data_IF_210089455076
#
_entry.id   IF_210089455076
#
_cell.length_a   1.000
_cell.length_b   1.000
_cell.length_c   1.000
_cell.angle_alpha   90.00
_cell.angle_beta   90.00
_cell.angle_gamma   90.00
#
_symmetry.space_group_name_H-M   'P 1'
#
loop_
_entity.id
_entity.type
_entity.pdbx_description
1 polymer ?
#
# COMPACT_ATOMS: atom_id res chain seq x y z
N UNK A 1 6.47 -25.21 -13.29
CA UNK A 1 5.45 -24.90 -14.90
C UNK A 1 5.26 -23.94 -14.05
N UNK A 2 4.23 -22.86 -15.33
CA UNK A 2 3.99 -21.19 -14.73
C UNK A 2 2.09 -21.38 -14.77
N UNK A 3 1.60 -20.92 -13.97
CA UNK A 3 0.51 -21.07 -13.27
C UNK A 3 -0.51 -19.80 -13.28
N UNK A 4 -1.61 -19.74 -12.87
CA UNK A 4 -2.32 -18.03 -12.63
C UNK A 4 -2.08 -17.83 -11.33
N UNK A 5 -1.58 -18.13 -10.31
CA UNK A 5 -1.03 -17.96 -8.99
C UNK A 5 0.46 -16.85 -9.53
N UNK A 6 1.23 -17.77 -10.18
CA UNK A 6 2.74 -17.31 -10.30
C UNK A 6 2.26 -16.16 -11.38
N UNK A 7 1.44 -15.67 -12.24
CA UNK A 7 1.23 -14.79 -13.16
C UNK A 7 0.22 -13.28 -12.29
N UNK A 8 -0.71 -13.94 -11.38
CA UNK A 8 -0.82 -12.76 -10.57
C UNK A 8 0.25 -12.33 -9.70
N UNK A 9 0.85 -12.93 -8.96
CA UNK A 9 2.24 -12.33 -8.21
C UNK A 9 2.68 -11.90 -8.79
N UNK A 10 3.72 -12.04 -10.37
CA UNK A 10 4.41 -11.23 -11.33
C UNK A 10 3.71 -9.74 -11.44
N UNK A 11 2.72 -9.81 -11.71
CA UNK A 11 1.65 -8.93 -12.25
C UNK A 11 1.80 -7.76 -10.88
N UNK A 12 0.99 -8.71 -9.81
CA UNK A 12 0.87 -8.05 -8.82
C UNK A 12 2.26 -7.01 -7.76
N UNK A 13 3.28 -7.76 -8.07
CA UNK A 13 5.16 -7.19 -7.91
C UNK A 13 5.06 -5.98 -8.70
N UNK A 14 5.08 -6.20 -9.91
CA UNK A 14 5.04 -4.93 -11.35
C UNK A 14 4.24 -3.53 -10.99
N UNK A 15 2.84 -4.25 -10.82
CA UNK A 15 2.30 -2.80 -10.61
C UNK A 15 2.36 -2.18 -8.91
N UNK A 16 3.08 -2.94 -7.95
CA UNK A 16 3.53 -2.64 -6.89
C UNK A 16 4.87 -1.69 -7.40
N UNK A 17 5.80 -2.09 -7.89
CA UNK A 17 7.18 -1.23 -8.42
C UNK A 17 6.92 -0.20 -8.84
N UNK A 18 5.92 -0.43 -9.85
CA UNK A 18 5.40 0.78 -10.79
C UNK A 18 5.26 1.84 -9.94
N UNK A 19 4.58 1.97 -9.40
CA UNK A 19 3.73 2.76 -8.55
C UNK A 19 4.43 3.31 -7.32
N UNK A 20 5.55 3.00 -6.31
CA UNK A 20 6.05 3.02 -5.95
C UNK A 20 8.06 3.66 -5.84
N UNK A 21 8.32 2.93 -6.54
CA UNK A 21 9.56 3.27 -7.20
C UNK A 21 10.15 4.99 -7.39
N UNK A 22 9.86 5.49 -7.82
CA UNK A 22 9.76 6.77 -7.61
C UNK A 22 11.23 7.66 -7.71
N UNK A 23 12.04 7.20 -8.06
CA UNK A 23 13.55 7.01 -8.63
C UNK A 23 14.51 6.44 -7.40
N UNK A 24 13.53 5.42 -6.43
CA UNK A 24 13.99 4.83 -5.41
C UNK A 24 14.58 3.65 -5.55
N UNK A 25 13.96 2.88 -6.39
CA UNK A 25 14.38 1.35 -6.27
C UNK A 25 13.93 0.74 -7.69
N UNK A 26 15.01 -0.14 -7.83
CA UNK A 26 14.59 -1.08 -9.42
C UNK A 26 13.03 -1.54 -8.92
N UNK A 27 12.22 -2.47 -9.92
CA UNK A 27 11.34 -3.50 -10.08
C UNK A 27 12.21 -4.89 -9.41
N UNK A 28 13.62 -5.13 -9.74
CA UNK A 28 14.01 -6.46 -9.39
C UNK A 28 14.19 -6.15 -7.89
N UNK A 29 15.05 -4.86 -6.98
CA UNK A 29 15.03 -4.64 -5.88
C UNK A 29 13.35 -4.46 -5.19
N UNK A 30 12.39 -4.27 -5.51
CA UNK A 30 11.09 -4.19 -4.79
C UNK A 30 10.49 -5.52 -4.68
N UNK A 31 10.70 -5.94 -5.82
CA UNK A 31 10.35 -8.06 -5.83
C UNK A 31 11.24 -8.79 -5.07
N UNK A 32 12.36 -8.26 -4.52
CA UNK A 32 13.07 -9.30 -3.90
C UNK A 32 12.81 -8.95 -2.49
N UNK A 33 12.43 -6.98 -2.04
CA UNK A 33 11.71 -7.17 -0.84
C UNK A 33 10.51 -8.13 -0.73
N UNK A 34 9.50 -7.73 -1.46
CA UNK A 34 8.27 -8.53 -1.86
C UNK A 34 8.48 -10.01 -1.43
N UNK A 35 9.36 -10.69 -1.68
CA UNK A 35 9.82 -12.34 -1.57
C UNK A 35 10.10 -12.80 -0.51
N UNK A 36 11.17 -11.96 0.35
CA UNK A 36 11.49 -11.81 1.52
C UNK A 36 10.45 -11.19 2.44
N UNK A 37 9.34 -11.20 2.49
CA UNK A 37 8.26 -10.70 3.20
C UNK A 37 7.13 -11.23 3.70
N UNK A 38 6.46 -11.21 4.74
CA UNK A 38 5.04 -12.04 4.80
C UNK A 38 3.57 -11.78 3.43
N UNK A 39 4.28 -10.74 2.86
CA UNK A 39 3.42 -10.21 2.04
C UNK A 39 2.18 -11.03 0.87
N UNK A 40 3.05 -11.94 0.26
CA UNK A 40 2.50 -12.77 -0.78
C UNK A 40 1.32 -13.63 -0.05
N UNK A 41 2.39 -14.11 1.33
CA UNK A 41 1.77 -15.14 1.79
C UNK A 41 0.32 -14.76 2.77
N UNK A 42 -0.10 -13.31 3.33
CA UNK A 42 -0.63 -12.37 2.96
C UNK A 42 -1.86 -12.32 2.07
N UNK A 43 -1.16 -12.18 0.85
CA UNK A 43 -2.62 -12.34 -0.22
C UNK A 43 -3.22 -13.33 -0.02
N UNK A 44 -2.82 -14.66 0.07
CA UNK A 44 -3.29 -16.26 -0.21
C UNK A 44 -3.69 -16.48 0.49
N UNK A 45 -3.55 -16.35 2.24
CA UNK A 45 -4.19 -17.05 3.06
C UNK A 45 -4.07 -16.21 4.35
N UNK A 46 -4.23 -14.80 4.32
CA UNK A 46 -4.69 -13.41 5.47
C UNK A 46 -5.56 -13.86 5.72
N UNK A 47 -5.63 -13.50 7.56
CA UNK A 47 -6.74 -13.17 8.66
C UNK A 47 -7.77 -11.92 7.54
N UNK A 48 -9.08 -12.41 8.33
CA UNK A 48 -9.96 -11.57 8.12
C UNK A 48 -10.66 -10.72 8.90
N UNK A 49 -9.87 -10.41 9.99
CA UNK A 49 -10.01 -9.18 10.88
C UNK A 49 -9.18 -7.78 10.86
N UNK A 50 -9.39 -6.84 11.09
CA UNK A 50 -8.78 -5.56 11.33
C UNK A 50 -7.74 -5.17 12.03
N UNK A 51 -7.57 -5.86 13.14
CA UNK A 51 -6.73 -5.87 14.14
C UNK A 51 -5.53 -6.74 13.98
N UNK A 52 -5.71 -8.24 13.15
CA UNK A 52 -5.09 -9.08 12.71
C UNK A 52 -4.42 -8.54 11.46
N UNK A 53 -4.97 -7.64 10.38
CA UNK A 53 -4.28 -6.74 9.00
C UNK A 53 -3.31 -5.69 9.80
N UNK A 54 -3.89 -5.40 10.73
CA UNK A 54 -2.96 -4.29 11.33
C UNK A 54 -1.95 -4.68 11.61
N UNK A 55 -1.86 -5.74 12.58
CA UNK A 55 -0.65 -6.54 12.73
C UNK A 55 0.34 -6.70 11.89
N UNK A 56 -0.35 -7.46 11.00
CA UNK A 56 0.40 -7.97 9.79
C UNK A 56 1.27 -6.60 9.05
N UNK A 57 0.19 -5.58 8.53
CA UNK A 57 0.53 -4.27 7.90
C UNK A 57 1.86 -4.16 8.71
N UNK A 58 2.14 -4.15 9.84
CA UNK A 58 3.25 -2.68 10.88
C UNK A 58 4.50 -4.00 10.53
N UNK A 59 4.10 -5.01 10.68
CA UNK A 59 5.20 -6.03 10.32
C UNK A 59 6.02 -6.36 8.80
N UNK A 60 5.34 -6.46 8.20
CA UNK A 60 5.50 -6.11 6.13
C UNK A 60 5.72 -5.34 6.25
N UNK A 61 5.54 -4.03 6.53
CA UNK A 61 6.31 -2.69 5.97
C UNK A 61 7.60 -2.80 6.83
N UNK A 62 7.55 -3.27 8.07
CA UNK A 62 8.88 -3.17 8.80
C UNK A 62 9.95 -3.90 7.78
N UNK A 63 9.50 -4.89 7.54
CA UNK A 63 10.74 -6.00 6.86
C UNK A 63 11.02 -5.61 5.52
N UNK A 64 9.61 -4.89 4.50
CA UNK A 64 9.83 -4.19 3.28
C UNK A 64 10.84 -3.36 3.55
N UNK A 65 11.00 -2.13 4.28
CA UNK A 65 12.06 -1.43 4.84
C UNK A 65 12.87 -1.70 5.01
N UNK A 66 13.23 -2.36 6.01
CA UNK A 66 14.41 -3.10 6.22
C UNK A 66 15.33 -3.59 5.04
N UNK A 67 14.74 -4.71 3.77
CA UNK A 67 15.37 -5.17 2.80
C UNK A 67 15.52 -3.94 1.71
N UNK A 68 14.04 -2.98 1.46
CA UNK A 68 14.69 -1.64 0.39
C UNK A 68 16.11 -1.04 0.83
N UNK A 69 16.46 -0.82 2.34
CA UNK A 69 17.12 -0.15 2.99
C UNK A 69 18.03 -0.23 2.51
N UNK A 70 18.74 -1.86 2.79
CA UNK A 70 19.76 -2.68 2.59
C UNK A 70 20.10 -2.35 0.93
N UNK A 71 18.93 -2.92 0.05
CA UNK A 71 19.44 -3.52 -1.31
C UNK A 71 19.78 -1.81 -2.21
N UNK A 72 19.09 -1.00 -1.48
CA UNK A 72 18.98 0.58 -2.40
C UNK A 72 20.63 1.31 -1.40
N UNK A 73 20.89 1.13 -0.50
CA UNK A 73 21.81 1.73 0.38
C UNK A 73 21.50 3.14 1.18
N UNK A 74 19.88 3.24 1.06
CA UNK A 74 19.35 4.38 1.64
C UNK A 74 17.88 4.09 2.44
N UNK A 75 17.72 4.34 3.40
CA UNK A 75 16.03 4.38 4.27
C UNK A 75 14.99 5.12 3.32
N UNK A 76 14.81 3.62 3.04
CA UNK A 76 12.97 3.82 3.10
C UNK A 76 12.03 3.86 3.69
N UNK A 77 11.10 4.36 3.71
CA UNK A 77 9.96 5.28 4.47
C UNK A 77 9.22 4.41 4.61
N UNK A 78 7.95 4.27 5.44
CA UNK A 78 6.88 3.55 5.86
C UNK A 78 6.16 3.90 4.74
N UNK A 79 6.07 4.94 4.41
CA UNK A 79 5.05 5.34 2.98
C UNK A 79 5.22 4.88 2.21
N UNK A 80 6.27 4.27 1.61
CA UNK A 80 7.07 3.75 0.77
C UNK A 80 6.68 1.89 0.84
N UNK A 81 7.03 1.43 1.81
CA UNK A 81 6.58 0.46 2.29
C UNK A 81 4.91 0.43 1.85
N UNK A 82 4.16 0.83 2.77
CA UNK A 82 2.73 0.95 2.85
C UNK A 82 2.05 1.50 1.35
N UNK A 83 2.39 1.99 0.61
CA UNK A 83 2.43 2.00 -0.46
C UNK A 83 2.37 0.13 -1.45
N UNK A 84 3.12 -0.35 -1.10
CA UNK A 84 3.56 -1.31 -2.03
C UNK A 84 2.49 -2.65 -1.51
N UNK A 85 2.29 -2.68 -0.28
CA UNK A 85 1.65 -3.84 0.25
C UNK A 85 0.05 -3.13 -0.55
N UNK A 86 -0.32 -1.91 -0.05
CA UNK A 86 -1.92 -1.53 -0.32
C UNK A 86 -1.88 -1.49 -1.69
N UNK A 87 -0.83 -1.49 -3.61
CA UNK A 87 -0.99 -1.99 -4.96
C UNK A 87 -0.38 -3.21 -4.43
N UNK A 88 0.08 -4.36 -4.16
CA UNK A 88 0.70 -5.73 -3.90
C UNK A 88 -1.06 -6.10 -3.86
N UNK A 89 -1.53 -6.18 -2.72
CA UNK A 89 -3.26 -6.53 -2.03
C UNK A 89 -4.72 -5.80 -3.29
N UNK A 90 -4.04 -4.42 -3.66
CA UNK A 90 -5.05 -4.65 -4.39
C UNK A 90 -5.44 -4.93 -5.79
N UNK A 91 -4.49 -5.51 -6.06
CA UNK A 91 -4.19 -6.48 -7.71
C UNK A 91 -4.59 -7.79 -7.32
N UNK A 92 -3.46 -8.56 -6.20
CA UNK A 92 -4.13 -9.84 -5.35
C UNK A 92 -4.98 -10.26 -5.21
N UNK A 93 -5.92 -9.88 -4.36
CA UNK A 93 -6.92 -9.68 -3.16
C UNK A 93 -8.43 -8.70 -3.42
N UNK A 94 -7.68 -7.82 -3.56
CA UNK A 94 -9.26 -6.57 -4.22
C UNK A 94 -9.73 -7.16 -5.52
N UNK A 95 -8.47 -6.70 -6.51
CA UNK A 95 -9.58 -7.04 -7.76
C UNK A 95 -9.58 -8.43 -8.13
N UNK A 96 -9.34 -9.57 -7.76
CA UNK A 96 -9.41 -10.76 -8.27
C UNK A 96 -10.51 -11.51 -7.47
N UNK A 97 -11.44 -10.63 -6.16
CA UNK A 97 -12.01 -10.77 -5.29
C UNK A 97 -13.23 -10.13 -5.83
N UNK A 98 -13.33 -9.24 -6.58
CA UNK A 98 -14.08 -8.08 -6.74
C UNK A 98 -14.54 -7.44 -5.50
N UNK A 99 -13.51 -7.04 -4.80
CA UNK A 99 -14.05 -6.34 -3.04
C UNK A 99 -14.68 -7.28 -2.54
N UNK A 100 -15.30 -8.58 -3.05
CA UNK A 100 -16.12 -9.40 -1.92
C UNK A 100 -15.95 -10.12 -0.70
N UNK A 101 -14.32 -10.12 -0.52
CA UNK A 101 -14.12 -10.61 0.50
C UNK A 101 -13.97 -9.92 1.60
N UNK A 102 -14.07 -10.73 2.91
CA UNK A 102 -13.89 -9.58 4.22
C UNK A 102 -12.86 -8.72 4.88
N UNK A 103 -11.47 -9.46 4.16
CA UNK A 103 -10.15 -8.48 3.76
C UNK A 103 -10.37 -7.08 3.06
N UNK A 104 -10.77 -7.17 1.71
CA UNK A 104 -10.94 -5.67 1.61
C UNK A 104 -11.95 -5.22 2.39
N UNK A 105 -12.40 -4.84 3.64
CA UNK A 105 -12.90 -4.17 4.37
C UNK A 105 -12.26 -3.05 4.91
N UNK A 106 -10.55 -3.49 5.03
CA UNK A 106 -9.49 -2.98 5.54
C UNK A 106 -8.32 -2.82 4.94
N UNK A 107 -7.96 -3.39 3.70
CA UNK A 107 -6.78 -3.19 2.72
C UNK A 107 -7.10 -1.59 2.31
N UNK A 108 -5.71 -1.33 3.08
CA UNK A 108 -5.77 0.43 2.93
C UNK A 108 -5.91 0.69 1.39
N UNK A 109 -6.08 1.99 1.18
CA UNK A 109 -5.77 2.80 -0.30
C UNK A 109 -4.27 3.16 -0.19
N UNK A 110 -3.66 2.82 -1.97
CA UNK A 110 -2.78 3.43 -1.95
C UNK A 110 -2.28 4.68 -1.96
N UNK A 111 -2.01 5.18 -0.37
CA UNK A 111 -1.42 6.93 -0.03
C UNK A 111 -0.47 7.06 -1.03
N UNK A 112 -1.35 8.43 -1.89
CA UNK A 112 -0.14 8.66 -2.99
C UNK A 112 -0.73 10.53 -2.75
N UNK A 113 0.30 11.02 -3.52
CA UNK A 113 -0.17 12.71 -3.84
C UNK A 113 -0.90 12.74 -4.72
N UNK A 114 -1.83 12.03 -5.21
CA UNK A 114 -3.12 12.59 -6.13
C UNK A 114 -4.62 12.14 -4.85
N UNK A 115 -4.33 10.72 -4.33
CA UNK A 115 -5.39 10.83 -3.36
C UNK A 115 -5.25 11.68 -2.17
N UNK A 116 -3.88 11.83 -2.08
CA UNK A 116 -3.86 13.27 -0.97
C UNK A 116 -4.62 14.23 -1.26
N UNK A 117 -4.16 14.55 -2.39
CA UNK A 117 -4.54 15.99 -2.93
C UNK A 117 -6.09 16.00 -3.11
N UNK A 118 -7.14 15.44 -3.68
CA UNK A 118 -8.13 15.38 -4.01
C UNK A 118 -8.99 14.77 -2.85
N UNK A 119 -8.66 14.19 -1.97
CA UNK A 119 -9.14 14.28 -0.54
C UNK A 119 -9.48 15.72 0.05
N UNK A 120 -8.04 16.17 0.08
CA UNK A 120 -7.79 17.79 0.32
C UNK A 120 -8.74 18.92 -0.21
N UNK A 121 -8.95 18.57 -1.69
CA UNK A 121 -9.76 19.51 -2.47
C UNK A 121 -11.06 18.75 -1.61
N UNK A 122 -11.97 17.76 -1.75
CA UNK A 122 -13.11 17.52 -1.50
C UNK A 122 -13.06 18.12 0.24
N UNK A 123 -12.54 17.74 1.09
CA UNK A 123 -12.95 18.32 2.67
C UNK A 123 -12.52 19.53 2.66
N UNK A 124 -11.64 20.05 1.67
CA UNK A 124 -11.00 21.36 2.20
C UNK A 124 -9.68 21.78 3.33
N UNK A 125 -9.41 20.30 3.78
CA UNK A 125 -8.56 20.36 4.56
C UNK A 125 -6.74 20.62 3.82
N UNK A 126 -6.27 21.62 3.73
CA UNK A 126 -5.35 21.91 3.23
C UNK A 126 -3.49 21.09 3.60
N UNK A 127 -3.59 20.06 4.75
CA UNK A 127 -2.74 19.69 5.28
C UNK A 127 -2.61 18.38 4.05
N UNK A 128 -3.51 17.54 3.71
CA UNK A 128 -3.42 17.08 3.20
C UNK A 128 -2.35 16.92 1.77
N UNK A 129 -2.73 18.42 0.93
CA UNK A 129 -2.36 18.52 0.23
C UNK A 129 -0.86 18.86 0.48
N UNK A 130 -0.17 19.09 1.50
CA UNK A 130 1.16 19.28 1.54
C UNK A 130 2.01 18.05 1.88
N UNK A 131 1.11 17.37 2.39
CA UNK A 131 1.91 15.64 2.89
C UNK A 131 2.64 15.14 2.30
N UNK A 132 4.01 15.05 1.93
CA UNK A 132 4.72 14.14 1.47
C UNK A 132 4.82 12.71 1.59
N UNK A 133 4.01 12.16 0.79
CA UNK A 133 3.90 10.45 1.49
C UNK A 133 4.98 9.60 1.57
N UNK A 134 5.87 10.29 0.56
CA UNK A 134 7.53 9.08 0.68
C UNK A 134 7.81 9.14 1.55
N UNK A 135 7.51 10.34 2.42
CA UNK A 135 8.49 10.78 3.72
C UNK A 135 7.45 10.57 4.91
N UNK A 136 6.74 9.48 4.91
CA UNK A 136 5.54 8.87 6.21
C UNK A 136 6.90 8.15 7.06
N UNK A 137 7.41 8.49 8.22
CA UNK A 137 6.98 7.34 9.44
C UNK A 137 5.94 6.24 9.55
N UNK A 138 6.59 5.28 10.55
CA UNK A 138 5.05 4.60 10.93
C UNK A 138 4.46 5.15 12.18
N UNK A 139 4.51 6.09 13.03
CA UNK A 139 3.57 6.95 13.90
C UNK A 139 2.89 7.76 12.89
N UNK A 140 3.68 8.91 11.83
CA UNK A 140 3.08 9.56 10.64
C UNK A 140 1.64 8.72 9.86
N UNK A 141 2.38 8.07 9.58
CA UNK A 141 1.37 6.88 8.73
C UNK A 141 0.26 6.40 9.62
N UNK A 142 0.13 5.89 11.02
CA UNK A 142 -1.16 5.49 11.42
C UNK A 142 -1.75 6.49 11.98
N UNK A 143 -1.29 7.72 12.45
CA UNK A 143 -2.09 9.03 13.14
C UNK A 143 -3.01 9.80 11.12
N UNK A 144 -2.19 9.24 10.18
CA UNK A 144 -2.76 9.50 8.71
C UNK A 144 -4.31 8.39 8.72
N UNK A 145 -4.10 7.48 9.25
CA UNK A 145 -4.73 6.24 9.13
C UNK A 145 -5.94 6.59 9.76
N UNK A 146 -5.36 7.11 11.16
CA UNK A 146 -7.05 7.22 11.84
C UNK A 146 -7.38 8.42 11.52
N UNK A 147 -6.88 9.68 11.23
CA UNK A 147 -7.45 10.93 10.95
C UNK A 147 -8.45 10.82 9.50
N UNK A 148 -8.03 9.65 8.98
CA UNK A 148 -9.15 9.94 7.47
C UNK A 148 -10.23 8.52 7.58
N UNK A 149 -9.81 8.08 8.92
CA UNK A 149 -10.92 6.82 9.13
C UNK A 149 -11.86 7.17 10.16
N UNK A 150 -11.88 8.55 10.96
CA UNK A 150 -12.45 9.71 11.23
C UNK A 150 -13.43 10.54 10.51
N UNK A 151 -12.71 10.78 9.87
CA UNK A 151 -13.20 11.54 8.53
C UNK A 151 -14.17 11.39 7.67
N UNK A 152 -13.76 9.71 7.22
CA UNK A 152 -14.93 9.17 5.98
C UNK A 152 -15.90 7.97 6.75
N UNK A 153 -15.74 7.68 7.86
CA UNK A 153 -15.83 6.81 9.11
C UNK A 153 -15.50 5.13 8.05
N UNK A 154 -14.19 4.85 7.51
CA UNK A 154 -13.66 3.73 6.99
C UNK A 154 -12.32 4.24 6.63
N UNK A 155 -11.35 3.48 6.72
CA UNK A 155 -10.24 3.64 6.14
C UNK A 155 -10.17 2.28 5.00
N UNK A 156 -10.30 2.16 3.99
CA UNK A 156 -10.30 0.74 2.78
C UNK A 156 -10.22 1.06 1.27
N UNK A 157 -9.39 0.43 0.98
CA UNK A 157 -9.11 0.81 -0.73
C UNK A 157 -10.46 1.36 -1.40
N UNK A 158 -11.77 1.42 -0.67
CA UNK A 158 -12.83 2.55 -1.39
C UNK A 158 -12.61 3.96 -1.53
N UNK A 159 -11.62 4.32 -0.26
CA UNK A 159 -11.33 5.69 -0.57
C UNK A 159 -10.53 6.07 -1.99
N UNK A 160 -10.07 5.15 -2.59
CA UNK A 160 -9.41 5.38 -4.08
C UNK A 160 -10.64 5.90 -4.65
N UNK A 161 -11.93 6.16 -4.42
CA UNK A 161 -12.95 7.28 -5.59
C UNK A 161 -12.48 8.38 -5.67
N UNK A 162 -11.42 8.88 -4.44
CA UNK A 162 -11.37 10.06 -4.88
C UNK A 162 -9.87 10.13 -5.73
N UNK A 163 -9.02 8.72 -6.24
CA UNK A 163 -8.14 8.76 -7.02
C UNK A 163 -8.23 9.01 -8.60
N UNK A 164 -8.07 9.65 -9.21
CA UNK A 164 -8.23 10.03 -10.89
C UNK A 164 -6.53 9.15 -11.06
N UNK A 165 -6.42 8.25 -12.46
CA UNK A 165 -5.43 7.50 -12.82
C UNK A 165 -4.56 8.68 -13.87
N UNK A 166 -5.57 9.67 -14.64
CA UNK A 166 -5.50 10.76 -14.72
C UNK A 166 -4.37 11.73 -14.47
N UNK A 167 -3.22 12.37 -15.02
CA UNK A 167 -2.69 13.52 -14.71
C UNK A 167 -3.27 14.81 -15.63
N UNK A 168 -3.73 16.00 -14.97
CA UNK A 168 -4.09 16.78 -15.55
C UNK A 168 -2.51 17.85 -15.71
#
# INVERSE_FOLDING_TARGET
MYNFEQHLHNYSVWTAARAAQRGYASTATIKAAIENSELRQYAENGLSDRESFNAFHRRCANDLIHHLSREVGREATYGRAAKIISIYLKTSVILTNKAGCERSKFIHPPIDRILLRRIAEHTKIRKYQKMNWTRLDEVSYWKLVDELSNLFGKFDWSLEEFWSPERE
#
